data_IF_941403148301
#
_entry.id   IF_941403148301
#
_cell.length_a   1.000
_cell.length_b   1.000
_cell.length_c   1.000
_cell.angle_alpha   90.00
_cell.angle_beta   90.00
_cell.angle_gamma   90.00
#
_symmetry.space_group_name_H-M   'P 1'
#
loop_
_entity.id
_entity.type
_entity.pdbx_description
1 polymer ?
#
# COMPACT_ATOMS: atom_id res chain seq x y z
N UNK A 1 -35.03 -0.92 10.37
CA UNK A 1 -34.77 0.52 10.01
C UNK A 1 -33.74 1.15 9.27
N UNK A 2 -32.87 1.00 10.12
CA UNK A 2 -31.56 1.98 9.34
C UNK A 2 -31.04 0.69 8.17
N UNK A 3 -31.01 -0.56 8.36
CA UNK A 3 -30.79 -1.01 6.78
C UNK A 3 -31.63 -0.36 5.77
N UNK A 4 -33.35 -0.21 6.16
CA UNK A 4 -33.93 -0.01 4.85
C UNK A 4 -33.41 1.44 4.45
N UNK A 5 -32.97 2.34 5.10
CA UNK A 5 -33.18 3.69 5.09
C UNK A 5 -31.56 3.56 4.07
N UNK A 6 -30.79 2.37 4.54
CA UNK A 6 -29.16 2.49 3.80
C UNK A 6 -29.66 2.10 2.24
N UNK A 7 -30.59 1.12 2.17
CA UNK A 7 -30.83 0.35 0.72
C UNK A 7 -31.77 1.79 0.11
N UNK A 8 -32.60 2.38 0.54
CA UNK A 8 -33.14 3.17 -0.27
C UNK A 8 -32.01 4.18 -0.83
N UNK A 9 -31.08 4.93 0.24
CA UNK A 9 -30.07 5.52 -0.19
C UNK A 9 -29.18 5.23 -1.15
N UNK A 10 -29.50 4.27 -1.44
CA UNK A 10 -27.89 3.13 -2.47
C UNK A 10 -28.89 3.82 -3.41
N UNK A 11 -30.00 3.22 -3.18
CA UNK A 11 -31.29 3.30 -4.96
C UNK A 11 -30.99 4.27 -5.24
N UNK A 12 -31.05 5.55 -4.74
CA UNK A 12 -31.09 7.27 -4.98
C UNK A 12 -30.41 7.73 -5.63
N UNK A 13 -28.91 6.90 -4.62
CA UNK A 13 -27.84 7.39 -5.25
C UNK A 13 -27.11 7.04 -6.64
N UNK A 14 -27.85 5.47 -6.88
CA UNK A 14 -27.84 4.56 -8.06
C UNK A 14 -28.94 5.34 -9.57
N UNK A 15 -29.69 5.72 -8.92
CA UNK A 15 -30.95 6.78 -10.11
C UNK A 15 -29.90 7.56 -10.31
N UNK A 16 -29.69 8.67 -9.23
CA UNK A 16 -28.79 9.88 -9.94
C UNK A 16 -27.70 9.51 -10.86
N UNK A 17 -26.44 8.80 -10.59
CA UNK A 17 -25.35 8.51 -11.06
C UNK A 17 -26.16 8.21 -12.67
N UNK A 18 -27.40 7.52 -12.37
CA UNK A 18 -27.50 6.82 -13.76
C UNK A 18 -28.22 7.76 -15.09
N UNK A 19 -29.28 8.43 -14.16
CA UNK A 19 -29.39 9.91 -15.08
C UNK A 19 -28.56 11.27 -15.30
N UNK A 20 -26.89 10.92 -14.58
CA UNK A 20 -25.77 11.65 -14.71
C UNK A 20 -25.45 11.48 -16.13
N UNK A 21 -25.47 10.27 -16.13
CA UNK A 21 -24.95 9.20 -16.95
C UNK A 21 -25.23 9.23 -18.46
N UNK A 22 -26.53 9.41 -18.19
CA UNK A 22 -27.79 9.27 -19.58
C UNK A 22 -27.07 10.94 -20.47
N UNK A 23 -27.95 12.01 -19.71
CA UNK A 23 -27.69 13.53 -19.44
C UNK A 23 -26.14 13.52 -20.51
N UNK A 24 -24.75 13.22 -20.01
CA UNK A 24 -23.39 13.48 -20.47
C UNK A 24 -23.63 12.84 -22.12
N UNK A 25 -24.24 11.74 -22.07
CA UNK A 25 -24.19 10.79 -23.27
C UNK A 25 -25.24 11.96 -24.34
N UNK A 26 -26.22 12.39 -24.10
CA UNK A 26 -26.99 13.41 -24.84
C UNK A 26 -26.23 14.75 -25.17
N UNK A 27 -25.59 14.70 -23.97
CA UNK A 27 -24.58 16.62 -24.52
C UNK A 27 -23.49 16.26 -25.13
N UNK A 28 -22.48 14.73 -25.42
CA UNK A 28 -21.63 14.52 -25.91
C UNK A 28 -22.23 14.28 -27.35
N UNK A 29 -23.51 13.55 -27.83
CA UNK A 29 -23.70 14.11 -28.89
C UNK A 29 -23.96 15.16 -29.48
N UNK A 30 -24.75 16.25 -28.67
CA UNK A 30 -24.95 17.36 -29.20
C UNK A 30 -23.93 18.52 -29.28
N UNK A 31 -22.38 18.07 -28.95
CA UNK A 31 -21.16 18.94 -28.78
C UNK A 31 -20.52 18.47 -30.29
N UNK A 32 -20.51 17.39 -30.20
CA UNK A 32 -20.05 16.36 -30.99
C UNK A 32 -18.87 15.59 -31.00
N UNK A 33 -18.76 14.21 -30.82
CA UNK A 33 -17.73 13.74 -30.18
C UNK A 33 -16.17 14.17 -30.10
N UNK A 34 -15.82 14.88 -31.48
CA UNK A 34 -14.46 15.05 -31.05
C UNK A 34 -14.61 16.11 -29.80
N UNK A 35 -15.10 17.30 -29.86
CA UNK A 35 -14.87 18.18 -28.45
C UNK A 35 -15.31 17.53 -27.57
N UNK A 36 -16.56 16.51 -27.10
CA UNK A 36 -16.52 16.09 -26.28
C UNK A 36 -15.38 15.07 -25.89
N UNK A 37 -14.78 14.34 -26.30
CA UNK A 37 -13.60 13.51 -26.19
C UNK A 37 -12.28 14.45 -25.75
N UNK A 38 -12.15 15.52 -26.51
CA UNK A 38 -11.03 16.45 -26.09
C UNK A 38 -11.59 17.02 -24.65
N UNK A 39 -12.64 16.93 -24.45
CA UNK A 39 -13.12 18.12 -23.19
C UNK A 39 -12.58 16.94 -21.89
N UNK A 40 -13.36 15.80 -22.08
CA UNK A 40 -13.23 14.65 -21.30
C UNK A 40 -11.64 14.24 -20.72
N UNK A 41 -11.04 14.47 -21.78
CA UNK A 41 -9.81 13.72 -21.75
C UNK A 41 -8.53 15.36 -20.67
N UNK A 42 -9.03 16.69 -21.00
CA UNK A 42 -8.33 17.13 -20.57
C UNK A 42 -9.27 17.05 -18.64
N UNK A 43 -10.25 16.93 -18.64
CA UNK A 43 -11.07 16.68 -17.11
C UNK A 43 -10.61 15.26 -16.92
N UNK A 44 -10.28 14.26 -17.22
CA UNK A 44 -9.52 13.14 -16.59
C UNK A 44 -8.51 13.15 -16.48
N UNK A 45 -7.80 13.99 -16.82
CA UNK A 45 -6.14 14.58 -16.58
C UNK A 45 -6.15 15.78 -15.40
N UNK A 46 -7.04 16.44 -14.95
CA UNK A 46 -7.26 17.39 -14.32
C UNK A 46 -7.53 16.08 -12.57
N UNK A 47 -8.56 15.48 -13.31
CA UNK A 47 -8.74 14.26 -11.91
C UNK A 47 -7.60 13.74 -11.29
N UNK A 48 -6.89 13.04 -12.25
CA UNK A 48 -5.85 12.06 -12.03
C UNK A 48 -5.06 13.08 -11.25
N UNK A 49 -4.43 14.59 -11.20
CA UNK A 49 -3.79 15.09 -10.39
C UNK A 49 -4.58 15.38 -9.44
N UNK A 50 -5.14 15.43 -9.50
CA UNK A 50 -6.70 15.94 -7.90
C UNK A 50 -6.87 14.64 -7.10
N UNK A 51 -7.08 13.31 -7.63
CA UNK A 51 -6.74 11.86 -7.20
C UNK A 51 -5.28 11.55 -6.65
N UNK A 52 -4.40 11.47 -7.01
CA UNK A 52 -3.24 11.64 -6.73
C UNK A 52 -2.62 12.47 -5.25
N UNK A 53 -3.46 13.75 -5.34
CA UNK A 53 -2.94 14.69 -4.13
C UNK A 53 -4.13 13.77 -2.90
N UNK A 54 -5.29 13.81 -3.30
CA UNK A 54 -6.33 13.73 -2.67
C UNK A 54 -6.17 12.37 -1.81
N UNK A 55 -5.85 11.14 -2.57
CA UNK A 55 -5.58 10.02 -2.02
C UNK A 55 -4.45 9.69 -1.09
N UNK A 56 -2.99 10.69 -1.65
CA UNK A 56 -1.82 10.80 -0.81
C UNK A 56 -2.02 11.17 0.10
N UNK A 57 -2.82 12.28 0.51
CA UNK A 57 -3.73 12.92 2.00
C UNK A 57 -4.50 12.02 3.00
N UNK A 58 -5.20 11.68 1.96
CA UNK A 58 -6.44 9.81 2.39
C UNK A 58 -5.11 9.70 3.33
N UNK A 59 -4.75 8.65 2.48
CA UNK A 59 -3.22 7.80 3.56
C UNK A 59 -2.47 8.41 4.41
N UNK A 60 -2.06 9.56 4.60
CA UNK A 60 -1.58 10.42 5.42
C UNK A 60 -2.42 10.48 6.59
N UNK A 61 -3.43 10.68 6.53
CA UNK A 61 -4.45 10.76 7.18
C UNK A 61 -5.22 9.64 8.20
N UNK A 62 -5.62 8.57 7.44
CA UNK A 62 -5.46 7.42 7.55
C UNK A 62 -4.13 7.05 8.59
N UNK A 63 -3.43 6.57 8.10
CA UNK A 63 -2.12 6.49 8.95
C UNK A 63 -2.36 7.79 10.42
N UNK A 64 -2.24 8.91 11.12
CA UNK A 64 -2.65 9.63 11.69
C UNK A 64 -3.79 9.31 12.53
N UNK A 65 -5.18 9.13 12.40
CA UNK A 65 -5.76 8.33 12.65
C UNK A 65 -5.49 7.09 13.05
N UNK A 66 -4.93 5.94 12.95
CA UNK A 66 -5.05 4.94 13.28
C UNK A 66 -3.87 3.96 13.63
N UNK A 67 -2.63 4.93 13.48
CA UNK A 67 -1.30 4.70 13.87
C UNK A 67 -0.70 4.51 15.47
N UNK A 68 -2.24 5.49 16.66
CA UNK A 68 -1.88 5.17 18.10
C UNK A 68 -2.80 4.00 17.97
N UNK A 69 -3.41 3.15 17.12
CA UNK A 69 -4.59 2.14 17.64
C UNK A 69 -3.62 0.51 17.14
N UNK A 70 -2.01 0.93 16.71
CA UNK A 70 -1.55 0.12 15.84
C UNK A 70 -0.58 -0.81 17.22
N UNK A 71 0.34 -1.71 17.00
CA UNK A 71 1.25 -2.09 18.03
C UNK A 71 2.88 -1.11 18.29
N UNK A 72 3.20 -0.54 17.12
CA UNK A 72 3.91 0.22 16.77
C UNK A 72 4.37 1.24 17.53
N UNK A 73 3.34 2.10 18.68
CA UNK A 73 3.34 2.92 19.26
C UNK A 73 4.00 2.46 21.08
N UNK A 74 3.67 1.42 21.19
CA UNK A 74 4.26 0.38 22.26
C UNK A 74 5.30 0.17 22.49
N UNK A 75 5.96 0.35 21.83
CA UNK A 75 7.57 -0.22 21.59
C UNK A 75 8.00 -1.85 21.62
N UNK A 76 8.94 -1.93 22.14
CA UNK A 76 9.11 -3.39 22.22
C UNK A 76 9.58 -4.02 23.35
N UNK A 77 9.18 -5.20 23.80
CA UNK A 77 8.81 -5.70 24.89
C UNK A 77 10.24 -6.45 25.09
N UNK A 78 10.88 -7.00 23.89
CA UNK A 78 12.39 -7.99 23.74
C UNK A 78 13.01 -7.30 23.07
N UNK A 79 14.48 -7.61 23.54
CA UNK A 79 15.74 -7.16 22.62
C UNK A 79 15.49 -7.72 21.03
N UNK A 80 15.41 -9.03 20.99
CA UNK A 80 14.90 -9.31 19.25
C UNK A 80 13.61 -8.64 18.81
N UNK A 81 12.59 -8.32 19.42
CA UNK A 81 11.10 -7.32 18.97
C UNK A 81 11.90 -5.66 18.14
N UNK A 82 13.06 -5.14 19.23
CA UNK A 82 13.31 -4.22 18.66
C UNK A 82 13.90 -4.22 17.47
N UNK A 83 14.99 -5.26 16.87
CA UNK A 83 15.37 -5.78 15.76
C UNK A 83 14.48 -5.69 14.84
N UNK A 84 13.32 -6.71 15.20
CA UNK A 84 12.33 -7.08 13.78
C UNK A 84 11.72 -5.52 13.78
N UNK A 85 11.17 -4.65 14.87
CA UNK A 85 10.95 -3.08 14.58
C UNK A 85 11.53 -2.50 13.05
N UNK A 86 12.81 -2.15 13.72
CA UNK A 86 13.79 -1.84 12.91
C UNK A 86 14.02 -1.82 11.42
N UNK A 87 13.92 -3.57 11.40
CA UNK A 87 13.71 -4.11 10.05
C UNK A 87 12.76 -3.94 9.41
N UNK A 88 11.33 -3.72 9.81
CA UNK A 88 9.96 -3.41 9.46
C UNK A 88 10.13 -1.85 9.39
N UNK A 89 10.52 -1.23 10.08
CA UNK A 89 10.29 0.59 9.73
C UNK A 89 11.36 0.38 8.69
N UNK A 90 12.77 0.28 8.95
CA UNK A 90 13.45 0.50 6.86
C UNK A 90 12.88 -0.15 6.08
N UNK A 91 11.85 -1.38 5.92
CA UNK A 91 11.07 -2.21 4.94
C UNK A 91 10.21 -1.11 4.66
N UNK A 92 9.38 -0.18 5.11
CA UNK A 92 8.09 0.96 5.12
C UNK A 92 8.56 1.36 4.93
N UNK A 93 10.02 2.56 5.47
CA UNK A 93 10.29 3.52 4.66
C UNK A 93 10.76 3.19 3.19
N UNK A 94 11.63 2.63 2.93
CA UNK A 94 12.26 2.20 1.57
C UNK A 94 10.56 2.10 0.92
N UNK A 95 10.20 1.13 1.06
CA UNK A 95 8.95 0.82 -0.03
C UNK A 95 7.87 2.00 -0.11
N UNK A 96 8.03 2.34 1.18
CA UNK A 96 7.17 3.72 1.11
C UNK A 96 7.74 4.96 0.39
N UNK A 97 8.98 5.24 0.05
CA UNK A 97 9.44 6.07 -0.61
C UNK A 97 9.21 5.45 -1.76
N UNK A 98 9.44 4.59 -2.35
CA UNK A 98 9.29 4.00 -3.87
C UNK A 98 8.10 4.28 -4.84
N UNK A 99 6.95 3.53 -3.78
CA UNK A 99 5.51 4.09 -3.67
C UNK A 99 5.44 5.64 -3.77
N UNK A 100 5.98 5.84 -3.19
CA UNK A 100 5.38 7.68 -3.64
C UNK A 100 6.24 8.24 -4.65
N UNK A 101 7.17 7.52 -4.86
CA UNK A 101 7.84 7.90 -6.53
C UNK A 101 6.74 7.47 -7.83
N UNK A 102 6.45 6.13 -7.56
CA UNK A 102 6.46 5.50 -8.85
C UNK A 102 4.49 6.41 -8.39
N UNK A 103 3.96 6.55 -7.77
CA UNK A 103 2.64 7.17 -7.81
C UNK A 103 2.63 8.62 -8.40
N UNK A 104 3.49 9.14 -8.17
CA UNK A 104 3.60 10.32 -8.60
C UNK A 104 3.75 10.89 -9.88
N UNK A 105 4.89 9.47 -10.57
CA UNK A 105 5.17 9.66 -11.94
C UNK A 105 4.07 9.43 -12.23
N UNK A 106 3.05 8.29 -12.17
CA UNK A 106 1.87 7.37 -12.58
C UNK A 106 1.13 8.65 -13.24
N UNK A 107 0.93 9.71 -12.35
CA UNK A 107 -0.14 10.50 -12.35
C UNK A 107 0.20 12.18 -12.98
N UNK A 108 1.82 11.74 -12.57
CA UNK A 108 2.26 12.98 -13.53
C UNK A 108 2.50 13.07 -15.13
N UNK A 109 2.86 11.63 -15.44
CA UNK A 109 2.85 11.36 -16.57
C UNK A 109 1.44 10.99 -17.63
N UNK A 110 0.62 10.18 -16.63
CA UNK A 110 -0.75 10.44 -17.02
C UNK A 110 -1.56 12.19 -17.15
N UNK A 111 -0.95 12.82 -16.70
CA UNK A 111 -1.30 14.62 -16.86
C UNK A 111 -0.45 15.17 -18.22
N UNK A 112 1.07 14.79 -18.42
CA UNK A 112 1.94 15.45 -18.78
C UNK A 112 1.60 15.01 -20.14
N UNK A 113 0.81 13.40 -20.67
CA UNK A 113 1.41 13.04 -21.38
C UNK A 113 -0.37 12.73 -22.51
N UNK A 114 -1.27 13.46 -21.55
CA UNK A 114 -2.79 13.84 -22.14
C UNK A 114 -2.81 14.17 -23.53
N UNK A 115 -3.68 13.55 -24.06
CA UNK A 115 -3.87 13.95 -25.68
C UNK A 115 -4.30 14.89 -25.98
N UNK A 116 -3.51 15.49 -26.88
CA UNK A 116 -2.99 17.23 -27.40
C UNK A 116 -2.93 17.03 -28.91
N UNK A 117 -4.04 18.36 -29.42
CA UNK A 117 -4.32 18.13 -30.97
C UNK A 117 -2.61 18.92 -31.17
N UNK A 118 -2.51 17.82 -32.55
CA UNK A 118 -1.12 17.80 -33.15
C UNK A 118 0.23 17.10 -32.88
N UNK A 119 -0.22 16.81 -31.53
CA UNK A 119 1.02 16.01 -30.70
C UNK A 119 1.11 14.20 -31.20
N UNK A 120 1.92 13.87 -32.06
CA UNK A 120 1.90 12.60 -32.36
C UNK A 120 2.23 11.58 -31.26
N UNK A 121 2.07 10.39 -30.26
CA UNK A 121 2.40 9.46 -29.69
C UNK A 121 3.89 9.25 -30.31
N UNK A 122 5.04 9.26 -29.22
CA UNK A 122 6.23 8.55 -29.38
C UNK A 122 6.39 7.65 -29.13
N UNK A 123 6.60 7.04 -30.51
CA UNK A 123 6.88 5.19 -30.80
C UNK A 123 8.24 5.09 -29.72
N UNK A 124 8.22 4.30 -28.87
CA UNK A 124 9.57 3.92 -28.02
C UNK A 124 9.30 2.60 -27.67
N UNK A 125 9.95 1.64 -28.55
CA UNK A 125 9.00 0.06 -28.05
C UNK A 125 10.77 -0.59 -27.15
N UNK A 126 11.79 -0.03 -27.25
CA UNK A 126 12.76 -0.97 -26.26
C UNK A 126 13.79 -0.09 -25.77
N UNK A 127 14.31 -0.49 -24.53
CA UNK A 127 15.92 0.01 -23.81
C UNK A 127 16.29 -1.22 -23.02
N UNK A 128 17.08 -1.28 -23.63
CA UNK A 128 17.85 -2.03 -22.90
C UNK A 128 18.53 -1.64 -21.80
N UNK A 129 18.96 -0.60 -21.64
CA UNK A 129 19.76 0.15 -20.23
C UNK A 129 18.46 0.54 -19.47
N UNK A 130 17.13 0.64 -19.54
CA UNK A 130 16.45 1.08 -18.57
C UNK A 130 15.88 -0.34 -18.64
N UNK A 131 15.41 -1.18 -19.06
CA UNK A 131 15.29 -2.34 -18.76
C UNK A 131 15.81 -2.81 -17.49
N UNK A 132 17.02 -3.42 -17.99
CA UNK A 132 18.65 -3.47 -16.99
C UNK A 132 18.24 -2.96 -15.76
N UNK A 133 18.29 -1.51 -15.68
CA UNK A 133 18.59 -0.54 -14.34
C UNK A 133 17.03 -0.54 -13.75
N UNK A 134 15.90 -0.88 -14.16
CA UNK A 134 14.46 -1.11 -13.40
C UNK A 134 14.66 -3.05 -12.75
N UNK A 135 15.47 -3.65 -13.70
CA UNK A 135 15.65 -5.33 -13.11
C UNK A 135 16.44 -5.27 -11.81
N UNK A 136 17.47 -5.14 -12.40
CA UNK A 136 19.00 -4.63 -11.58
C UNK A 136 18.41 -4.35 -10.23
N UNK A 137 18.08 -3.15 -10.19
CA UNK A 137 17.96 -2.38 -8.87
C UNK A 137 16.83 -2.94 -7.83
N UNK A 138 15.38 -3.49 -8.17
CA UNK A 138 15.05 -4.07 -7.25
C UNK A 138 15.30 -5.64 -7.15
N UNK A 139 16.15 -6.35 -7.94
CA UNK A 139 16.85 -7.30 -7.16
C UNK A 139 17.40 -7.91 -6.19
N UNK A 140 18.71 -6.12 -6.54
CA UNK A 140 19.97 -5.77 -5.76
C UNK A 140 19.42 -5.69 -4.20
N UNK A 141 18.37 -4.68 -4.69
CA UNK A 141 17.73 -4.37 -2.92
C UNK A 141 16.88 -5.73 -2.28
N UNK A 142 16.04 -6.85 -3.42
CA UNK A 142 15.52 -7.72 -2.66
C UNK A 142 16.21 -8.56 -1.13
N UNK A 143 17.45 -9.14 -2.29
CA UNK A 143 18.84 -9.58 -1.75
C UNK A 143 19.28 -9.04 -0.76
N UNK A 144 19.39 -8.14 -0.87
CA UNK A 144 20.02 -7.41 0.36
C UNK A 144 19.10 -7.48 1.50
N UNK A 145 17.54 -7.35 1.86
CA UNK A 145 16.38 -7.75 2.53
C UNK A 145 16.79 -9.01 3.14
N UNK A 146 16.94 -10.12 2.36
CA UNK A 146 16.80 -11.50 1.95
C UNK A 146 17.99 -11.48 2.96
N UNK A 147 18.80 -11.05 2.88
CA UNK A 147 19.91 -11.81 3.32
C UNK A 147 20.04 -11.01 4.73
N UNK A 148 19.81 -9.81 5.03
CA UNK A 148 19.41 -9.30 6.45
C UNK A 148 18.44 -9.82 7.17
N UNK A 149 17.25 -10.27 7.00
CA UNK A 149 16.25 -11.24 7.27
C UNK A 149 16.75 -12.56 8.00
N UNK A 150 17.31 -13.32 6.85
CA UNK A 150 17.87 -14.51 7.32
C UNK A 150 19.20 -14.28 8.59
N UNK A 151 19.72 -13.23 8.62
CA UNK A 151 20.82 -12.96 9.44
C UNK A 151 19.93 -13.11 11.29
N UNK A 152 18.72 -12.32 11.13
CA UNK A 152 18.02 -12.12 12.43
C UNK A 152 17.45 -12.96 12.31
N UNK A 153 16.68 -13.68 11.43
CA UNK A 153 16.33 -15.24 11.82
C UNK A 153 16.95 -16.24 12.66
N UNK A 154 18.37 -16.44 11.72
CA UNK A 154 19.01 -17.24 12.51
C UNK A 154 19.41 -16.94 14.00
N UNK A 155 19.55 -15.72 14.49
CA UNK A 155 19.47 -14.94 15.86
C UNK A 155 18.70 -15.64 16.63
N UNK A 156 17.79 -14.93 16.17
CA UNK A 156 16.34 -15.32 17.12
C UNK A 156 16.08 -16.81 17.06
N UNK A 157 16.13 -17.62 16.27
CA UNK A 157 15.52 -19.32 16.06
C UNK A 157 17.19 -19.61 16.69
N UNK A 158 18.00 -19.26 17.24
CA UNK A 158 19.64 -20.06 17.85
C UNK A 158 19.18 -20.23 19.42
N UNK A 159 20.16 -20.88 19.96
CA UNK A 159 20.59 -21.70 20.72
C UNK A 159 20.23 -20.55 21.92
N UNK A 160 19.16 -20.48 23.08
CA UNK A 160 18.96 -19.82 24.01
C UNK A 160 20.24 -19.09 25.03
N UNK A 161 20.12 -17.89 25.36
CA UNK A 161 21.23 -17.47 26.12
C UNK A 161 21.29 -18.30 27.58
N UNK A 162 23.08 -18.34 27.87
CA UNK A 162 23.32 -19.65 29.25
C UNK A 162 22.50 -19.20 30.13
N UNK A 163 21.94 -17.86 30.44
CA UNK A 163 21.04 -17.63 31.83
C UNK A 163 19.61 -17.51 31.61
N UNK A 164 18.93 -18.44 30.37
CA UNK A 164 17.71 -18.20 30.53
C UNK A 164 17.30 -19.08 31.19
N UNK A 165 15.59 -19.01 31.80
CA UNK A 165 14.44 -19.87 32.54
C UNK A 165 13.98 -20.39 31.71
N UNK A 166 13.88 -21.93 31.69
CA UNK A 166 12.78 -22.59 30.96
C UNK A 166 11.41 -22.27 31.43
N UNK A 167 10.76 -22.50 30.72
CA UNK A 167 9.60 -22.86 30.98
C UNK A 167 8.57 -23.70 29.97
N UNK A 168 7.93 -24.51 30.49
CA UNK A 168 6.36 -25.57 29.89
C UNK A 168 5.71 -25.41 29.96
N UNK A 169 5.13 -25.16 28.40
CA UNK A 169 3.77 -24.87 28.62
C UNK A 169 2.80 -26.04 27.72
N UNK A 170 1.77 -26.23 27.93
CA UNK A 170 0.98 -27.32 27.87
C UNK A 170 -0.44 -26.80 27.31
N UNK A 171 -0.64 -27.23 25.93
CA UNK A 171 -2.25 -26.75 25.38
C UNK A 171 -2.85 -27.98 25.70
N UNK A 172 -3.80 -27.14 26.38
CA UNK A 172 -5.80 -28.09 26.73
C UNK A 172 -6.71 -27.43 25.78
N UNK A 173 -7.87 -28.33 25.47
CA UNK A 173 -9.01 -27.52 24.93
C UNK A 173 -9.97 -27.11 26.23
N UNK A 174 -10.43 -25.74 26.37
CA UNK A 174 -9.62 -24.70 26.31
C UNK A 174 -8.91 -23.97 27.02
N UNK A 175 -7.95 -24.48 27.83
CA UNK A 175 -6.91 -24.10 28.77
C UNK A 175 -5.45 -24.23 28.51
N UNK A 176 -4.66 -24.02 28.90
CA UNK A 176 -2.88 -23.75 29.35
C UNK A 176 -2.49 -23.73 30.60
N UNK A 177 -1.71 -24.93 30.51
CA UNK A 177 -0.88 -25.25 31.77
C UNK A 177 0.86 -24.57 31.76
N UNK A 178 1.40 -24.19 32.96
CA UNK A 178 2.46 -23.63 32.76
C UNK A 178 3.26 -24.09 33.77
N UNK A 179 4.68 -24.97 33.58
CA UNK A 179 5.18 -25.40 34.55
C UNK A 179 6.71 -24.78 34.40
N UNK A 180 7.41 -24.58 35.59
CA UNK A 180 8.88 -24.11 35.81
C UNK A 180 9.85 -25.44 36.27
N UNK A 181 10.42 -26.26 35.50
CA UNK A 181 11.02 -27.39 36.19
C UNK A 181 12.17 -26.73 37.04
N UNK A 182 11.82 -27.49 37.87
CA UNK A 182 13.28 -27.46 39.01
C UNK A 182 14.39 -27.79 38.52
N UNK A 183 15.52 -27.82 39.74
CA UNK A 183 16.73 -28.46 39.21
C UNK A 183 16.66 -29.74 39.18
N UNK A 184 15.46 -30.67 39.69
CA UNK A 184 15.53 -32.15 39.27
C UNK A 184 14.79 -32.33 38.07
N UNK A 185 14.23 -31.06 37.20
CA UNK A 185 13.76 -31.79 35.96
C UNK A 185 12.24 -32.07 36.35
N UNK A 186 11.98 -32.03 37.38
CA UNK A 186 10.57 -32.75 37.71
C UNK A 186 9.72 -31.16 37.89
#
# INVERSE_FOLDING_TARGET
MKEFFLVVIAIMIFVIIFQISKTSEYVSVLKGEEKSRKQNNKINAFLMVTFMVLGLAGVWYCNELYYGKTLFPQGSASLEGKEIDSMLMITIGITGVVFIITQVLLFWFAFKYQEKEGKKAFYFPHNTKLELLWTTVPAIFLTVLVVFGLKFWFKITGDPPADHHVVEITGHQFAWDYRYPGKDGV
#
